data_IF_481137059788
#
_entry.id   IF_481137059788
#
_cell.length_a   1.000
_cell.length_b   1.000
_cell.length_c   1.000
_cell.angle_alpha   90.00
_cell.angle_beta   90.00
_cell.angle_gamma   90.00
#
_symmetry.space_group_name_H-M   'P 1'
#
loop_
_entity.id
_entity.type
_entity.pdbx_description
1 polymer ?
#
# COMPACT_ATOMS: atom_id res chain seq x y z
N UNK A 1 48.02 -55.72 49.88
CA UNK A 1 47.87 -55.75 48.26
C UNK A 1 46.56 -54.93 47.93
N UNK A 2 46.54 -54.10 46.44
CA UNK A 2 45.76 -52.95 46.07
C UNK A 2 44.00 -53.51 45.64
N UNK A 3 43.12 -53.05 46.02
CA UNK A 3 41.75 -53.15 45.92
C UNK A 3 41.99 -51.91 44.80
N UNK A 4 41.60 -52.31 43.31
CA UNK A 4 41.21 -51.09 42.38
C UNK A 4 39.39 -51.05 42.38
N UNK A 5 39.45 -49.75 42.43
CA UNK A 5 37.78 -48.99 41.52
C UNK A 5 38.01 -49.41 40.39
N UNK A 6 37.01 -49.15 39.89
CA UNK A 6 36.47 -48.95 38.66
C UNK A 6 35.61 -47.89 38.68
N UNK A 7 36.38 -46.81 38.27
CA UNK A 7 35.39 -45.79 37.65
C UNK A 7 34.67 -45.44 36.62
N UNK A 8 33.34 -45.80 36.17
CA UNK A 8 33.02 -45.93 34.85
C UNK A 8 32.28 -44.28 34.54
N UNK A 9 33.10 -43.56 33.44
CA UNK A 9 32.93 -42.84 32.91
C UNK A 9 32.33 -42.50 31.99
N UNK A 10 30.85 -42.37 32.18
CA UNK A 10 29.58 -42.29 31.25
C UNK A 10 30.07 -40.84 30.34
N UNK A 11 30.43 -40.62 29.06
CA UNK A 11 30.25 -39.28 28.37
C UNK A 11 29.00 -39.56 27.84
N UNK A 12 28.19 -38.56 28.33
CA UNK A 12 26.91 -37.80 27.64
C UNK A 12 27.11 -36.79 26.78
N UNK A 13 26.95 -37.90 25.54
CA UNK A 13 26.68 -36.75 23.89
C UNK A 13 25.69 -36.56 24.12
N UNK A 14 25.89 -34.75 24.19
CA UNK A 14 24.97 -33.60 23.79
C UNK A 14 24.56 -33.95 22.07
N UNK A 15 23.74 -34.58 21.68
CA UNK A 15 23.19 -34.48 19.98
C UNK A 15 23.31 -32.60 19.96
N UNK A 16 23.66 -32.28 19.09
CA UNK A 16 23.07 -30.95 18.64
C UNK A 16 21.82 -31.36 17.85
N UNK A 17 20.55 -30.79 18.37
CA UNK A 17 19.93 -30.69 17.34
C UNK A 17 20.09 -30.24 15.99
N UNK A 18 19.68 -30.08 14.97
CA UNK A 18 20.00 -29.83 13.73
C UNK A 18 19.05 -28.37 13.97
N UNK A 19 19.88 -26.80 14.38
CA UNK A 19 19.10 -25.73 13.81
C UNK A 19 18.79 -26.15 12.25
N UNK A 20 17.34 -26.14 11.97
CA UNK A 20 16.82 -25.80 10.70
C UNK A 20 17.46 -24.79 9.89
N UNK A 21 18.35 -24.65 8.98
CA UNK A 21 18.30 -23.11 8.17
C UNK A 21 16.99 -22.86 8.11
N UNK A 22 16.54 -22.03 7.79
CA UNK A 22 15.07 -21.12 7.19
C UNK A 22 15.27 -21.25 6.17
N UNK A 23 15.07 -21.80 4.80
CA UNK A 23 15.48 -21.77 3.76
C UNK A 23 15.28 -19.72 3.24
N UNK A 24 16.14 -20.13 2.28
CA UNK A 24 16.37 -18.59 1.77
C UNK A 24 15.10 -17.70 1.13
N UNK A 25 13.90 -18.58 1.42
CA UNK A 25 12.49 -17.75 0.77
C UNK A 25 11.60 -17.86 1.80
N UNK A 26 11.31 -18.22 3.14
CA UNK A 26 10.54 -18.36 4.40
C UNK A 26 10.96 -17.35 5.22
N UNK A 27 11.03 -15.56 5.03
CA UNK A 27 10.82 -14.42 5.30
C UNK A 27 9.51 -14.16 5.67
N UNK A 28 9.28 -13.27 6.56
CA UNK A 28 7.77 -12.76 6.72
C UNK A 28 7.90 -11.35 5.79
N UNK A 29 6.59 -11.68 5.08
CA UNK A 29 6.26 -10.58 4.21
C UNK A 29 6.48 -9.06 4.06
N UNK A 30 6.18 -9.16 5.45
CA UNK A 30 5.61 -7.81 6.47
C UNK A 30 6.66 -7.68 7.36
N UNK A 31 8.11 -6.51 7.53
CA UNK A 31 9.21 -6.22 7.93
C UNK A 31 8.59 -5.41 9.04
N UNK A 32 9.85 -5.15 10.17
CA UNK A 32 9.41 -4.10 11.06
C UNK A 32 8.63 -3.17 10.76
N UNK A 33 8.47 -2.41 9.72
CA UNK A 33 7.87 -0.95 9.32
C UNK A 33 6.80 -1.36 9.03
N UNK A 34 5.97 -2.35 9.08
CA UNK A 34 4.97 -2.61 8.42
C UNK A 34 4.04 -3.79 9.45
N UNK A 35 3.21 -3.26 9.80
CA UNK A 35 2.15 -3.77 11.08
C UNK A 35 1.17 -4.04 10.73
N UNK A 36 0.47 -5.50 10.54
CA UNK A 36 -0.50 -6.05 9.79
C UNK A 36 -1.84 -5.36 10.51
N UNK A 37 -2.83 -5.34 10.39
CA UNK A 37 -4.00 -4.33 10.57
C UNK A 37 -4.78 -6.00 11.91
N UNK A 38 -4.23 -6.74 11.41
CA UNK A 38 -4.79 -7.80 12.55
C UNK A 38 -4.05 -8.03 13.73
N UNK A 39 -2.95 -7.38 13.51
CA UNK A 39 -2.18 -7.49 14.99
C UNK A 39 -2.60 -6.23 15.59
N UNK A 40 -2.33 -5.25 14.58
CA UNK A 40 -3.24 -3.88 15.25
C UNK A 40 -4.04 -3.28 14.49
N UNK A 41 -5.23 -2.99 15.65
CA UNK A 41 -6.72 -2.53 15.42
C UNK A 41 -7.06 -1.57 16.33
N UNK A 42 -6.44 -1.31 17.20
CA UNK A 42 -6.50 -0.61 18.05
C UNK A 42 -7.65 0.86 17.37
N UNK A 43 -6.68 1.29 16.27
CA UNK A 43 -7.69 2.37 16.03
C UNK A 43 -8.78 2.21 15.71
N UNK A 44 -8.93 1.60 14.76
CA UNK A 44 -9.97 1.10 14.27
C UNK A 44 -10.93 0.51 15.00
N UNK A 45 -11.24 0.54 16.08
CA UNK A 45 -11.96 -0.17 17.30
C UNK A 45 -12.24 1.26 17.82
N UNK A 46 -11.71 2.01 18.33
CA UNK A 46 -12.18 3.36 19.02
C UNK A 46 -11.73 5.02 18.43
N UNK A 47 -11.45 4.56 17.20
CA UNK A 47 -11.05 6.33 16.51
C UNK A 47 -12.83 6.10 15.16
N UNK A 48 -12.84 6.79 14.47
CA UNK A 48 -13.96 6.96 13.74
C UNK A 48 -13.41 6.48 12.05
N UNK A 49 -11.82 6.39 11.76
CA UNK A 49 -11.80 6.18 10.69
C UNK A 49 -12.56 5.81 9.31
N UNK A 50 -12.84 7.41 9.07
CA UNK A 50 -13.87 7.83 7.73
C UNK A 50 -13.52 6.42 6.27
N UNK A 51 -12.10 7.10 6.49
CA UNK A 51 -11.55 6.69 5.10
C UNK A 51 -11.85 4.92 4.82
N UNK A 52 -11.83 4.38 6.25
CA UNK A 52 -11.23 3.02 6.74
C UNK A 52 -12.72 2.46 5.85
N UNK A 53 -13.66 2.86 6.73
CA UNK A 53 -15.52 2.17 6.85
C UNK A 53 -16.08 2.76 5.61
N UNK A 54 -15.49 3.58 4.94
CA UNK A 54 -15.79 3.73 2.98
C UNK A 54 -15.01 2.84 2.29
N UNK A 55 -13.82 2.62 2.16
CA UNK A 55 -13.06 2.24 1.43
C UNK A 55 -13.13 0.33 1.30
N UNK A 56 -12.52 0.12 2.40
CA UNK A 56 -12.45 -0.93 3.25
C UNK A 56 -12.72 -2.09 2.26
N UNK A 57 -14.40 -2.04 1.72
CA UNK A 57 -15.21 -3.04 1.05
C UNK A 57 -14.55 -3.11 -0.01
N UNK A 58 -14.43 -1.92 -1.17
CA UNK A 58 -14.08 -1.96 -2.10
C UNK A 58 -12.52 -2.00 -3.14
N UNK A 59 -12.01 -2.18 -1.87
CA UNK A 59 -10.37 -2.53 -2.05
C UNK A 59 -10.04 -4.18 -2.67
N UNK A 60 -10.18 -4.28 -3.68
CA UNK A 60 -9.85 -5.58 -4.37
C UNK A 60 -8.52 -6.04 -4.77
N UNK A 61 -8.20 -7.36 -5.07
CA UNK A 61 -6.57 -7.70 -5.69
C UNK A 61 -6.74 -7.27 -6.93
N UNK A 62 -5.49 -6.47 -7.63
CA UNK A 62 -4.82 -6.33 -8.37
C UNK A 62 -5.40 -7.61 -9.39
N UNK A 63 -5.61 -7.07 -10.50
CA UNK A 63 -5.98 -8.21 -11.93
C UNK A 63 -4.52 -8.71 -12.23
N UNK A 64 -3.70 -7.99 -12.19
CA UNK A 64 -1.82 -8.39 -12.85
C UNK A 64 -0.67 -7.64 -11.69
N UNK A 65 0.09 -8.23 -12.46
CA UNK A 65 1.14 -7.62 -11.56
C UNK A 65 1.68 -6.59 -11.70
N UNK A 66 0.92 -5.80 -12.27
CA UNK A 66 1.45 -4.34 -12.57
C UNK A 66 -0.19 -3.71 -12.87
N UNK A 67 -1.29 -4.12 -11.97
CA UNK A 67 -2.13 -3.04 -12.68
C UNK A 67 -3.07 -2.32 -10.89
N UNK A 68 -1.45 -2.29 -10.04
CA UNK A 68 -1.77 -1.67 -8.57
C UNK A 68 -2.32 0.08 -8.82
N UNK A 69 -2.16 0.58 -9.86
CA UNK A 69 -2.76 1.85 -10.38
C UNK A 69 -4.09 1.95 -10.47
N UNK A 70 -5.15 0.52 -11.49
CA UNK A 70 -6.45 0.44 -11.54
C UNK A 70 -7.19 0.17 -10.11
N UNK A 71 -6.26 -0.67 -9.79
CA UNK A 71 -7.20 -1.43 -8.64
C UNK A 71 -7.40 -0.27 -7.65
N UNK A 72 -6.64 0.19 -6.95
CA UNK A 72 -6.16 1.74 -6.47
C UNK A 72 -7.38 2.79 -6.70
N UNK A 73 -7.33 3.35 -7.78
CA UNK A 73 -8.10 3.86 -8.34
C UNK A 73 -9.85 3.56 -8.43
N UNK A 74 -9.92 2.55 -9.15
CA UNK A 74 -11.28 1.78 -8.78
C UNK A 74 -11.89 1.92 -7.21
N UNK A 75 -10.88 1.17 -6.54
CA UNK A 75 -11.27 1.32 -4.75
C UNK A 75 -11.61 2.95 -4.55
N UNK A 76 -10.68 4.04 -4.46
CA UNK A 76 -10.76 5.26 -4.34
C UNK A 76 -12.05 5.65 -4.89
N UNK A 77 -12.74 5.52 -5.76
CA UNK A 77 -14.03 6.10 -6.81
C UNK A 77 -15.02 5.71 -6.23
N UNK A 78 -15.34 4.09 -6.43
CA UNK A 78 -16.10 2.90 -5.75
C UNK A 78 -16.61 3.69 -3.94
N UNK A 79 -15.54 4.23 -3.53
CA UNK A 79 -15.40 4.20 -1.94
C UNK A 79 -16.60 5.60 -1.96
N UNK A 80 -15.91 6.88 -3.03
CA UNK A 80 -16.51 7.87 -3.01
C UNK A 80 -17.89 8.04 -3.11
N UNK A 81 -18.44 7.18 -3.84
CA UNK A 81 -19.30 6.95 -4.60
C UNK A 81 -20.38 5.50 -3.98
N UNK A 82 -19.69 4.82 -3.01
CA UNK A 82 -20.56 4.42 -1.87
C UNK A 82 -21.23 3.02 -3.21
N UNK A 83 -21.84 2.28 -2.01
CA UNK A 83 -23.23 1.42 -2.59
C UNK A 83 -24.16 1.69 -3.39
N UNK A 84 -24.15 1.81 -4.51
CA UNK A 84 -25.47 2.19 -5.54
C UNK A 84 -26.85 2.01 -5.02
N UNK A 85 -27.74 2.40 -5.41
CA UNK A 85 -28.71 2.90 -4.62
C UNK A 85 -29.52 1.96 -4.92
N UNK A 86 -29.23 0.92 -6.62
CA UNK A 86 -30.09 -0.06 -7.09
C UNK A 86 -30.02 -1.21 -7.01
N UNK A 87 -30.26 -2.18 -7.30
CA UNK A 87 -30.08 -3.52 -7.04
C UNK A 87 -29.54 -3.81 -8.36
N UNK A 88 -30.54 -3.04 -9.33
CA UNK A 88 -29.43 -3.45 -11.06
C UNK A 88 -28.57 -2.82 -11.33
N UNK A 89 -27.94 -2.24 -10.73
CA UNK A 89 -26.67 -1.55 -10.65
C UNK A 89 -25.70 -2.07 -10.10
N UNK A 90 -24.22 -2.43 -10.64
CA UNK A 90 -23.04 -3.41 -10.04
C UNK A 90 -22.20 -2.60 -9.57
N UNK A 91 -21.29 -2.73 -8.79
CA UNK A 91 -20.13 -1.89 -8.10
C UNK A 91 -19.38 -2.02 -9.61
N UNK A 92 -18.67 -0.82 -9.43
CA UNK A 92 -17.51 -0.73 -10.76
C UNK A 92 -16.52 -2.13 -10.54
N UNK A 93 -16.15 -2.67 -11.48
CA UNK A 93 -14.99 -3.50 -11.39
C UNK A 93 -13.66 -2.63 -12.15
N UNK A 94 -12.61 -3.13 -11.79
CA UNK A 94 -11.28 -2.10 -12.73
C UNK A 94 -11.70 -2.77 -13.86
N UNK A 95 -12.20 -3.67 -14.56
CA UNK A 95 -12.17 -4.02 -16.17
C UNK A 95 -13.36 -2.89 -16.54
N UNK A 96 -14.34 -2.35 -15.72
CA UNK A 96 -15.14 -1.67 -16.29
C UNK A 96 -14.58 0.07 -15.85
N UNK A 97 -14.27 0.22 -14.90
CA UNK A 97 -12.79 1.07 -15.09
C UNK A 97 -12.36 1.71 -16.11
N UNK A 98 -11.55 0.36 -16.87
CA UNK A 98 -10.43 0.55 -18.05
C UNK A 98 -11.62 0.67 -18.88
N UNK A 99 -12.51 -0.36 -19.33
CA UNK A 99 -13.05 0.09 -20.68
C UNK A 99 -13.98 1.69 -20.79
N UNK A 100 -14.60 2.21 -19.21
CA UNK A 100 -15.07 3.62 -19.88
C UNK A 100 -13.85 4.47 -20.02
N UNK A 101 -12.65 4.33 -19.58
CA UNK A 101 -11.88 5.34 -19.91
C UNK A 101 -11.70 5.31 -21.11
N UNK A 102 -11.41 3.95 -21.65
CA UNK A 102 -10.97 3.49 -22.44
C UNK A 102 -9.41 4.36 -23.16
N UNK A 103 -8.79 4.25 -22.09
CA UNK A 103 -7.13 4.26 -22.09
C UNK A 103 -6.55 3.25 -22.65
N UNK A 104 -5.91 3.50 -23.99
CA UNK A 104 -5.09 2.10 -24.40
C UNK A 104 -3.43 2.08 -23.69
N UNK A 105 -3.35 3.45 -23.12
CA UNK A 105 -1.72 3.64 -22.64
C UNK A 105 -1.77 2.80 -21.27
N UNK A 106 -2.55 3.55 -20.27
CA UNK A 106 -3.26 2.76 -19.14
C UNK A 106 -3.20 1.12 -18.95
N UNK A 107 -4.32 0.73 -20.05
CA UNK A 107 -4.51 -0.98 -20.67
C UNK A 107 -3.39 -1.28 -20.34
N UNK A 108 -2.25 -0.80 -21.28
CA UNK A 108 -0.87 -1.14 -21.90
C UNK A 108 -0.03 -1.70 -20.45
N UNK A 109 0.47 -0.24 -19.68
CA UNK A 109 1.50 -0.46 -18.47
C UNK A 109 0.95 -1.29 -17.09
N UNK A 110 0.02 -1.39 -17.65
CA UNK A 110 -0.91 -1.90 -16.35
C UNK A 110 -1.47 -3.42 -16.92
N UNK A 111 -0.80 -3.88 -17.88
CA UNK A 111 -1.23 -5.52 -18.50
C UNK A 111 -0.26 -6.27 -17.96
N UNK A 112 -0.43 -7.76 -17.76
CA UNK A 112 0.07 -8.55 -17.04
C UNK A 112 2.06 -8.46 -17.79
N UNK A 113 2.83 -7.86 -17.08
CA UNK A 113 4.34 -7.81 -17.14
C UNK A 113 4.84 -6.25 -17.29
N UNK A 114 3.64 -5.77 -17.21
CA UNK A 114 3.50 -4.20 -17.92
C UNK A 114 4.59 -3.46 -17.03
N UNK A 115 4.97 -2.66 -17.72
CA UNK A 115 5.84 -1.42 -16.61
C UNK A 115 5.80 -0.77 -15.40
N UNK A 116 3.82 -0.70 -15.39
CA UNK A 116 3.38 0.17 -14.45
C UNK A 116 3.69 1.56 -14.77
N UNK A 117 2.58 2.13 -13.55
CA UNK A 117 2.62 3.86 -14.09
C UNK A 117 3.54 4.87 -13.25
N UNK A 118 4.09 5.83 -13.83
CA UNK A 118 4.97 6.99 -13.29
C UNK A 118 3.92 8.00 -12.33
N UNK A 119 4.49 8.30 -11.45
CA UNK A 119 3.49 9.49 -10.17
C UNK A 119 2.67 9.80 -11.24
N UNK A 120 3.16 10.66 -12.32
CA UNK A 120 2.58 11.87 -13.04
C UNK A 120 0.93 10.94 -13.79
N UNK A 121 1.61 9.54 -14.13
CA UNK A 121 0.31 9.31 -15.46
C UNK A 121 -0.78 8.50 -14.19
N UNK A 122 -0.25 8.20 -12.58
CA UNK A 122 -1.64 8.13 -11.92
C UNK A 122 -2.42 9.44 -11.65
N UNK A 123 -1.96 10.61 -11.42
CA UNK A 123 -3.01 11.61 -11.18
C UNK A 123 -3.42 12.01 -12.76
N UNK A 124 -2.65 11.66 -14.07
CA UNK A 124 -3.63 12.31 -14.99
C UNK A 124 -4.52 10.74 -15.33
N UNK A 125 -4.29 9.43 -15.07
CA UNK A 125 -5.39 8.57 -15.08
C UNK A 125 -6.69 8.24 -14.12
N UNK A 126 -6.19 9.25 -13.08
CA UNK A 126 -7.37 9.41 -11.86
C UNK A 126 -8.30 10.88 -12.33
N UNK A 127 -7.13 11.67 -12.98
CA UNK A 127 -8.32 12.55 -13.51
C UNK A 127 -9.58 12.31 -14.60
N UNK A 128 -8.57 11.40 -15.73
CA UNK A 128 -9.37 10.50 -16.63
C UNK A 128 -11.07 9.58 -16.23
N UNK A 129 -10.44 8.73 -15.08
CA UNK A 129 -11.56 7.99 -14.36
C UNK A 129 -12.51 8.47 -13.90
N UNK A 130 -12.17 10.03 -13.03
CA UNK A 130 -12.96 10.69 -12.63
C UNK A 130 -13.57 11.67 -13.50
N UNK A 131 -13.53 11.74 -14.77
CA UNK A 131 -14.40 12.74 -15.62
C UNK A 131 -15.03 11.54 -16.65
N UNK A 132 -14.57 10.34 -16.80
CA UNK A 132 -15.20 9.17 -17.69
C UNK A 132 -16.81 8.86 -16.41
N UNK A 133 -16.60 8.75 -15.42
CA UNK A 133 -18.07 8.56 -14.11
C UNK A 133 -18.40 9.44 -13.78
N UNK A 134 -18.07 10.58 -14.32
CA UNK A 134 -18.97 12.06 -14.18
C UNK A 134 -18.98 12.26 -12.93
N UNK A 135 -17.62 12.59 -12.14
CA UNK A 135 -17.87 12.56 -10.76
C UNK A 135 -17.38 13.94 -9.96
N UNK A 136 -18.31 14.71 -10.18
CA UNK A 136 -17.34 16.38 -9.99
C UNK A 136 -16.32 16.78 -8.64
N UNK A 137 -14.97 16.32 -8.97
CA UNK A 137 -13.56 15.95 -7.81
C UNK A 137 -13.01 16.36 -8.67
N UNK A 138 -11.68 16.92 -7.66
CA UNK A 138 -10.57 17.94 -8.29
C UNK A 138 -9.29 16.74 -7.77
N UNK A 139 -8.29 16.36 -8.44
CA UNK A 139 -7.01 15.87 -8.13
C UNK A 139 -5.95 16.62 -7.68
N UNK A 140 -5.67 16.66 -6.18
CA UNK A 140 -4.52 17.23 -5.93
C UNK A 140 -3.57 16.12 -5.89
N UNK A 141 -2.22 16.93 -5.93
CA UNK A 141 -0.94 16.17 -6.05
C UNK A 141 0.34 16.69 -4.91
N UNK A 142 0.41 15.80 -3.91
CA UNK A 142 1.69 15.90 -3.44
C UNK A 142 2.81 15.07 -3.41
N UNK A 143 4.07 15.47 -4.45
CA UNK A 143 4.98 14.62 -5.24
C UNK A 143 6.52 15.18 -4.41
N UNK A 144 6.90 15.24 -3.00
CA UNK A 144 8.23 15.60 -2.39
C UNK A 144 9.07 14.84 -3.14
N UNK A 145 10.37 15.17 -3.37
CA UNK A 145 11.42 14.21 -4.04
C UNK A 145 12.71 14.48 -2.98
N UNK A 146 12.66 14.72 -1.91
CA UNK A 146 13.67 14.43 -0.51
C UNK A 146 12.91 14.94 0.79
N UNK A 147 12.85 13.71 1.93
CA UNK A 147 12.77 14.21 2.94
C UNK A 147 13.02 15.21 3.54
N UNK A 148 12.63 16.37 4.31
CA UNK A 148 12.55 17.18 4.64
C UNK A 148 11.72 17.55 5.64
N UNK A 149 11.41 18.47 6.99
CA UNK A 149 10.62 18.51 8.00
C UNK A 149 9.09 19.51 7.07
N UNK A 150 9.63 20.15 6.17
CA UNK A 150 8.35 20.46 5.56
C UNK A 150 7.05 19.71 4.67
N UNK A 151 8.33 18.52 3.71
CA UNK A 151 7.91 17.10 3.42
C UNK A 151 7.06 16.53 4.29
N UNK A 152 7.65 16.42 5.28
CA UNK A 152 6.80 15.71 6.29
C UNK A 152 5.68 16.38 6.68
N UNK A 153 5.92 18.00 7.09
CA UNK A 153 4.65 18.61 7.50
C UNK A 153 3.89 18.32 6.24
N UNK A 154 4.10 18.92 5.01
CA UNK A 154 2.99 18.25 4.03
C UNK A 154 2.15 17.16 4.08
N UNK A 155 2.90 16.49 4.14
CA UNK A 155 2.59 14.73 4.13
C UNK A 155 1.17 14.91 5.23
N UNK A 156 1.66 15.19 6.72
CA UNK A 156 0.99 14.74 8.03
C UNK A 156 -0.25 15.74 7.66
N UNK A 157 -0.43 16.91 7.06
CA UNK A 157 -1.30 17.62 7.08
C UNK A 157 -1.91 17.28 5.99
N UNK A 158 -2.09 16.67 5.17
CA UNK A 158 -2.99 16.09 3.53
C UNK A 158 -3.66 15.01 5.05
N UNK A 159 -3.31 14.12 5.62
CA UNK A 159 -3.55 13.28 6.26
C UNK A 159 -4.10 13.14 7.45
N UNK A 160 -3.85 14.64 8.12
CA UNK A 160 -5.06 15.12 9.10
C UNK A 160 -6.16 15.66 8.03
N UNK A 161 -6.32 16.31 6.72
CA UNK A 161 -7.56 16.35 6.15
C UNK A 161 -8.30 15.67 5.64
N UNK A 162 -7.51 14.29 5.13
CA UNK A 162 -8.24 13.28 5.19
C UNK A 162 -9.30 12.54 5.59
N UNK A 163 -8.41 12.27 7.14
CA UNK A 163 -8.94 11.27 7.98
C UNK A 163 -10.16 12.25 8.48
N UNK A 164 -10.49 13.69 8.08
CA UNK A 164 -11.54 14.30 8.87
C UNK A 164 -12.85 14.01 8.34
N UNK A 165 -12.92 13.39 7.11
CA UNK A 165 -13.94 12.58 6.63
C UNK A 165 -13.85 11.51 5.45
N UNK A 166 -15.11 11.33 4.87
CA UNK A 166 -14.77 10.51 3.60
C UNK A 166 -14.93 10.94 2.33
N UNK A 167 -15.33 12.02 2.16
CA UNK A 167 -15.46 12.66 1.09
C UNK A 167 -14.41 12.75 0.19
N UNK A 168 -13.17 12.21 0.59
CA UNK A 168 -11.86 12.58 -0.45
C UNK A 168 -11.37 11.24 -0.21
N UNK A 169 -10.35 11.13 -1.11
CA UNK A 169 -9.47 9.94 -1.19
C UNK A 169 -8.30 10.09 -1.24
N UNK A 170 -7.07 9.65 -0.58
CA UNK A 170 -5.93 9.82 -0.44
C UNK A 170 -5.23 8.06 -1.18
N UNK A 171 -4.55 8.46 -2.29
CA UNK A 171 -3.66 7.20 -3.01
C UNK A 171 -2.15 7.59 -2.71
N UNK A 172 -1.44 6.59 -2.22
CA UNK A 172 -0.38 6.88 -1.96
C UNK A 172 0.69 6.27 -3.22
N UNK A 173 1.69 6.67 -4.10
CA UNK A 173 2.78 6.24 -4.71
C UNK A 173 3.78 5.97 -3.78
N UNK A 174 4.65 5.08 -4.30
CA UNK A 174 5.63 4.91 -2.82
C UNK A 174 6.53 3.47 -2.95
N UNK A 175 7.52 3.26 -2.76
CA UNK A 175 8.59 2.25 -2.85
C UNK A 175 8.16 1.16 -1.71
N UNK A 176 7.51 -0.01 -2.04
CA UNK A 176 6.64 -0.73 -1.09
C UNK A 176 8.10 -1.57 -0.33
N UNK A 177 9.33 -1.62 -1.06
CA UNK A 177 10.24 -2.86 -0.28
C UNK A 177 10.97 -1.84 1.04
N UNK A 178 10.94 -0.37 1.42
CA UNK A 178 11.00 0.56 2.15
C UNK A 178 10.31 0.12 3.42
N UNK A 179 8.92 0.06 3.11
CA UNK A 179 7.77 -0.48 3.98
C UNK A 179 7.82 -1.81 4.58
N UNK A 180 7.71 -2.70 3.70
CA UNK A 180 7.84 -4.27 3.96
C UNK A 180 8.83 -4.58 3.93
N UNK A 181 9.94 -4.14 3.83
CA UNK A 181 11.49 -4.85 3.38
C UNK A 181 11.19 -6.02 2.63
N UNK A 182 10.50 -6.39 1.62
CA UNK A 182 10.34 -7.21 0.35
C UNK A 182 10.72 -7.08 -0.62
N UNK A 183 9.72 -6.79 -1.36
CA UNK A 183 9.80 -6.25 -2.73
C UNK A 183 10.61 -4.62 -2.87
N UNK A 184 11.74 -4.37 -3.48
CA UNK A 184 11.88 -3.00 -3.86
C UNK A 184 11.31 -2.34 -5.11
N UNK A 185 10.06 -2.09 -5.30
CA UNK A 185 9.86 -1.41 -6.56
C UNK A 185 8.59 -0.35 -6.46
N UNK A 186 8.13 0.43 -6.81
CA UNK A 186 7.26 1.32 -6.71
C UNK A 186 5.94 0.63 -6.56
N UNK A 187 4.99 1.00 -6.01
CA UNK A 187 3.49 0.26 -5.27
C UNK A 187 2.82 1.67 -5.94
N UNK A 188 1.58 1.41 -5.32
CA UNK A 188 0.11 1.91 -5.57
C UNK A 188 -0.31 1.47 -4.62
N UNK A 189 -1.23 2.68 -3.44
CA UNK A 189 -2.12 1.66 -2.68
C UNK A 189 -3.04 2.59 -2.11
N UNK A 190 -4.00 2.55 -1.38
CA UNK A 190 -5.18 3.37 -0.97
C UNK A 190 -4.64 3.64 0.85
N UNK A 191 -4.83 4.78 1.26
CA UNK A 191 -4.95 5.18 2.37
C UNK A 191 -5.97 4.95 2.95
N UNK A 192 -5.82 4.31 4.38
CA UNK A 192 -7.70 3.52 4.35
C UNK A 192 -7.81 4.34 6.30
N UNK A 193 -6.50 5.20 6.65
CA UNK A 193 -6.74 5.51 7.75
C UNK A 193 -5.32 6.54 8.15
N UNK A 194 -5.75 7.34 9.06
CA UNK A 194 -4.16 7.94 9.97
C UNK A 194 -4.27 8.13 11.26
N UNK A 195 -4.14 7.53 12.38
CA UNK A 195 -3.83 7.76 13.37
C UNK A 195 -2.67 8.51 14.17
N UNK A 196 -3.37 9.80 14.03
CA UNK A 196 -2.57 11.27 15.07
C UNK A 196 -1.77 10.80 16.01
N UNK A 197 -2.07 9.52 16.96
CA UNK A 197 -1.69 9.61 18.30
C UNK A 197 0.00 8.81 17.82
N UNK A 198 -0.96 7.82 17.20
CA UNK A 198 0.67 7.16 16.85
C UNK A 198 1.35 7.05 15.99
N UNK A 199 1.09 8.28 15.02
CA UNK A 199 1.57 8.88 13.80
C UNK A 199 1.93 7.53 12.60
N UNK A 200 0.84 7.03 13.12
CA UNK A 200 0.97 5.79 11.73
C UNK A 200 -0.52 5.98 10.85
N UNK A 201 0.28 5.29 9.54
CA UNK A 201 -0.82 5.45 7.65
C UNK A 201 -1.14 4.02 7.63
N UNK A 202 -2.75 3.70 7.59
CA UNK A 202 -2.92 2.39 7.32
C UNK A 202 -2.76 2.38 5.89
N UNK A 203 -2.49 1.45 5.31
CA UNK A 203 -2.19 0.94 3.66
C UNK A 203 -3.22 -0.03 3.52
N UNK A 204 -4.21 0.13 2.42
CA UNK A 204 -5.27 -0.89 2.17
C UNK A 204 -4.87 -1.07 1.04
N UNK A 205 -4.15 -2.30 0.78
CA UNK A 205 -3.51 -3.22 0.32
C UNK A 205 -4.31 -3.75 -1.24
N UNK A 206 -3.62 -3.27 -2.43
CA UNK A 206 -4.32 -4.21 -3.77
C UNK A 206 -3.44 -5.27 -4.32
N UNK A 207 -1.98 -5.24 -3.88
CA UNK A 207 -1.01 -6.38 -3.84
C UNK A 207 -1.73 -7.47 -2.83
N UNK A 208 -3.05 -8.05 -2.89
CA UNK A 208 -3.22 -8.75 -2.04
C UNK A 208 -2.74 -10.69 -2.26
N UNK A 209 -2.24 -10.77 -3.54
CA UNK A 209 -1.76 -11.90 -3.22
C UNK A 209 -0.30 -12.05 -2.47
N UNK A 210 0.27 -10.94 -2.04
CA UNK A 210 1.21 -11.07 -1.09
C UNK A 210 1.05 -10.75 0.29
N UNK A 211 0.40 -9.15 0.19
CA UNK A 211 0.48 -8.65 1.10
C UNK A 211 -1.27 -8.13 1.80
N UNK A 212 -1.44 -8.05 3.28
CA UNK A 212 -3.26 -7.78 4.13
C UNK A 212 -2.61 -6.61 4.18
N UNK A 213 -3.57 -5.35 4.31
CA UNK A 213 -3.73 -4.00 4.95
C UNK A 213 -2.51 -4.12 5.79
N UNK A 214 -1.94 -2.87 6.47
CA UNK A 214 -0.79 -2.75 6.87
C UNK A 214 -0.89 -1.49 7.72
N UNK A 215 -0.02 -1.31 9.28
CA UNK A 215 0.15 -0.11 9.27
C UNK A 215 1.42 0.47 9.23
N UNK A 216 2.05 1.50 8.94
CA UNK A 216 3.28 1.87 8.74
C UNK A 216 3.65 3.42 9.32
N UNK A 217 4.86 4.55 9.90
CA UNK A 217 4.73 5.61 10.14
C UNK A 217 5.03 6.36 9.33
N UNK A 218 4.71 7.55 9.86
CA UNK A 218 4.56 8.76 8.76
C UNK A 218 6.25 9.01 8.22
N UNK A 219 6.83 8.77 9.12
CA UNK A 219 8.52 8.59 8.91
C UNK A 219 8.80 7.50 7.58
N UNK A 220 8.55 6.61 7.97
CA UNK A 220 8.67 5.17 6.77
C UNK A 220 8.14 5.65 6.17
N UNK A 221 6.81 5.95 5.99
CA UNK A 221 5.85 6.54 4.74
C UNK A 221 7.14 7.54 3.39
N UNK A 222 6.84 8.49 4.48
CA UNK A 222 7.89 9.80 3.47
C UNK A 222 9.51 9.14 2.95
N UNK A 223 9.95 8.29 3.91
CA UNK A 223 11.12 7.82 3.20
C UNK A 223 10.91 6.68 2.31
N UNK A 224 9.86 5.94 2.26
CA UNK A 224 9.28 5.17 0.84
C UNK A 224 8.47 5.62 -0.71
N UNK A 225 8.49 7.20 0.00
CA UNK A 225 7.86 8.25 -1.08
C UNK A 225 9.10 8.57 -1.60
N UNK A 226 9.89 9.10 -0.98
CA UNK A 226 10.84 9.90 -1.73
C UNK A 226 12.33 8.88 -2.20
N UNK A 227 12.12 7.51 -1.93
CA UNK A 227 13.03 7.10 -2.35
C UNK A 227 12.99 7.08 -4.33
N UNK A 228 14.02 7.23 -5.22
CA UNK A 228 13.87 7.09 -6.26
C UNK A 228 14.24 5.27 -6.54
N UNK A 229 12.83 5.07 -7.72
CA UNK A 229 12.74 4.08 -8.57
C UNK A 229 14.69 3.72 -8.87
N UNK A 230 14.67 2.47 -8.52
CA UNK A 230 15.88 1.80 -9.16
C UNK A 230 16.12 1.46 -10.60
N UNK A 231 16.91 1.15 -11.12
CA UNK A 231 16.99 0.90 -12.71
C UNK A 231 16.67 -0.46 -13.57
N UNK A 232 16.40 -1.14 -12.60
CA UNK A 232 15.68 -2.81 -12.46
C UNK A 232 14.21 -2.33 -13.31
N UNK A 233 13.58 -1.19 -12.81
CA UNK A 233 12.40 -0.69 -13.33
C UNK A 233 12.04 -0.30 -14.19
N UNK A 234 13.53 -0.36 -15.13
CA UNK A 234 12.93 0.59 -16.71
C UNK A 234 12.63 2.04 -16.77
N UNK A 235 11.41 1.84 -17.42
CA UNK A 235 10.96 3.70 -17.93
C UNK A 235 10.86 4.64 -16.51
N UNK A 236 10.67 3.53 -15.13
CA UNK A 236 10.17 3.86 -13.80
C UNK A 236 11.62 4.41 -13.20
N UNK A 237 13.10 4.43 -13.80
CA UNK A 237 13.40 4.35 -13.20
C UNK A 237 13.65 6.28 -12.45
N UNK A 238 14.35 6.42 -11.35
CA UNK A 238 14.37 7.93 -10.97
C UNK A 238 13.55 8.81 -10.30
N UNK A 239 12.06 7.65 -10.81
CA UNK A 239 10.79 8.37 -10.16
C UNK A 239 10.73 8.08 -8.96
N UNK A 240 9.61 9.41 -7.97
CA UNK A 240 9.36 9.43 -6.83
C UNK A 240 8.30 9.31 -6.14
N UNK A 241 7.60 9.30 -5.56
CA UNK A 241 6.29 8.91 -5.12
C UNK A 241 5.52 10.16 -4.51
N UNK A 242 4.19 10.06 -3.76
CA UNK A 242 3.68 10.95 -3.40
C UNK A 242 2.18 10.43 -3.01
N UNK A 243 1.13 11.95 -2.54
CA UNK A 243 0.36 11.33 -2.82
C UNK A 243 -0.79 11.96 -3.90
N UNK A 244 -1.49 11.55 -4.35
CA UNK A 244 -2.77 11.71 -5.18
C UNK A 244 -4.09 11.72 -4.85
N UNK A 245 -4.31 12.85 -4.03
CA UNK A 245 -5.69 12.91 -3.71
C UNK A 245 -7.15 13.40 -4.32
N UNK A 246 -7.96 12.10 -4.06
CA UNK A 246 -9.49 12.67 -4.54
C UNK A 246 -10.22 13.72 -3.75
N UNK A 247 -10.69 14.83 -4.21
CA UNK A 247 -11.82 16.16 -3.34
C UNK A 247 -12.48 16.55 -3.59
N UNK A 248 -13.37 16.86 -2.96
CA UNK A 248 -14.58 18.11 -3.61
C UNK A 248 -14.06 19.08 -4.55
N UNK A 249 -14.73 19.37 -6.02
CA UNK A 249 -14.35 20.57 -6.02
C UNK A 249 -14.95 21.96 -5.47
N UNK A 250 -13.79 22.73 -5.38
CA UNK A 250 -14.04 24.08 -4.15
C UNK A 250 -15.14 24.94 -5.41
#
# INVERSE_FOLDING_TARGET
>A
MRAYLFLALTTLLANPAPLFAQEADDYAKLGPDAVAITADNAYLRSGEAPDYWAFSSFVKPQFTTSACSIATVTAAINGIMGQPEWASQTIMTQQDLLELTANAEWAAVSAEGGDGVTFQQLVDFTNEALAAVGLDRNVMQFNPTIASDMARKGLVDMLVENEASADDAIMVYFNQGVVTGDWDGPHIALVGAYDAEAQMVLILEVDQEWYIPYWTSVDTLLAAIVKPTSAEHGPLEGQTGGFVMIRAAG
#
